data_IF_356460887098
#
_entry.id   IF_356460887098
#
_cell.length_a   1.000
_cell.length_b   1.000
_cell.length_c   1.000
_cell.angle_alpha   90.00
_cell.angle_beta   90.00
_cell.angle_gamma   90.00
#
_symmetry.space_group_name_H-M   'P 1'
#
loop_
_entity.id
_entity.type
_entity.pdbx_description
1 polymer ?
#
# COMPACT_ATOMS: atom_id res chain seq x y z
N UNK A 1 -0.74 9.43 -16.11
CA UNK A 1 -1.46 8.60 -15.43
C UNK A 1 -0.99 9.00 -13.83
N UNK A 2 -1.57 8.91 -12.65
CA UNK A 2 -1.67 9.40 -11.50
C UNK A 2 -0.37 7.76 -11.29
N UNK A 3 0.30 8.05 -10.43
CA UNK A 3 1.19 7.16 -10.25
C UNK A 3 0.86 6.85 -8.60
N UNK A 4 0.57 5.48 -7.95
CA UNK A 4 0.78 5.00 -6.71
C UNK A 4 0.54 3.93 -6.44
N UNK A 5 0.37 3.34 -5.10
CA UNK A 5 0.99 2.27 -4.54
C UNK A 5 -0.21 1.24 -5.03
N UNK A 6 -0.31 0.33 -4.83
CA UNK A 6 -1.73 -0.65 -4.92
C UNK A 6 -2.37 -0.39 -3.18
N UNK A 7 -3.68 -0.77 -3.43
CA UNK A 7 -4.32 -0.54 -2.42
C UNK A 7 -5.38 0.21 -3.01
N UNK A 8 -6.69 -0.12 -1.72
CA UNK A 8 -8.40 0.43 -1.78
C UNK A 8 -8.47 0.34 -0.19
N UNK A 9 -10.37 0.45 -0.41
CA UNK A 9 -10.68 1.07 0.71
C UNK A 9 -10.68 -0.74 1.25
N UNK A 10 -10.34 -0.84 2.77
CA UNK A 10 -11.43 -1.96 3.74
C UNK A 10 -12.63 -2.23 3.46
N UNK A 11 -12.89 -3.39 3.40
CA UNK A 11 -13.91 -4.29 3.16
C UNK A 11 -14.89 -4.88 4.23
N UNK A 12 -16.13 -4.59 4.66
CA UNK A 12 -16.27 -5.35 6.09
C UNK A 12 -16.12 -6.96 6.04
N UNK A 13 -16.03 -7.64 4.80
CA UNK A 13 -15.57 -8.98 4.92
C UNK A 13 -13.91 -9.07 5.20
N UNK A 14 -12.91 -7.48 5.50
CA UNK A 14 -11.94 -7.88 5.53
C UNK A 14 -11.66 -8.03 7.16
N UNK A 15 -12.81 -8.07 7.96
CA UNK A 15 -12.40 -7.82 9.60
C UNK A 15 -13.28 -9.10 10.15
N UNK A 16 -13.90 -10.18 9.06
CA UNK A 16 -14.89 -10.89 9.28
C UNK A 16 -13.72 -12.28 10.25
N UNK A 17 -14.71 -12.26 11.32
CA UNK A 17 -13.87 -13.78 12.55
C UNK A 17 -13.75 -15.20 11.62
N UNK A 18 -14.44 -14.84 9.98
CA UNK A 18 -14.02 -16.26 9.80
C UNK A 18 -12.47 -16.52 8.79
N UNK A 19 -11.90 -15.09 8.67
CA UNK A 19 -10.20 -14.99 8.67
C UNK A 19 -9.39 -15.44 9.42
N UNK A 20 -9.92 -15.18 10.90
CA UNK A 20 -9.14 -14.86 11.87
C UNK A 20 -8.13 -16.79 11.84
N UNK A 21 -8.65 -17.82 11.41
CA UNK A 21 -7.90 -18.97 11.26
C UNK A 21 -6.95 -19.24 10.36
N UNK A 22 -6.52 -18.05 9.51
CA UNK A 22 -6.37 -17.72 8.17
C UNK A 22 -5.36 -16.56 8.30
N UNK A 23 -4.80 -15.95 9.26
CA UNK A 23 -3.91 -15.14 9.44
C UNK A 23 -2.80 -15.18 10.37
N UNK A 24 -1.75 -15.02 9.65
CA UNK A 24 -0.65 -15.15 10.44
C UNK A 24 -0.18 -13.98 10.99
N UNK A 25 -0.20 -13.47 11.98
CA UNK A 25 0.29 -12.15 12.80
C UNK A 25 1.15 -12.15 13.48
N UNK A 26 1.75 -10.91 13.53
CA UNK A 26 3.06 -10.67 14.65
C UNK A 26 3.04 -9.36 15.53
N UNK A 27 3.33 -8.89 16.26
CA UNK A 27 2.91 -8.29 17.07
C UNK A 27 4.18 -6.74 16.53
N UNK A 28 4.83 -7.19 15.88
CA UNK A 28 5.92 -6.49 14.95
C UNK A 28 5.67 -5.64 14.09
N UNK A 29 4.59 -6.58 13.30
CA UNK A 29 4.18 -6.11 12.39
C UNK A 29 3.24 -4.71 12.40
N UNK A 30 2.50 -3.96 13.35
CA UNK A 30 2.29 -3.21 13.69
C UNK A 30 0.97 -3.04 12.56
N UNK A 31 0.53 -1.26 13.53
CA UNK A 31 -1.11 -1.10 12.38
C UNK A 31 -2.26 -2.03 12.99
N UNK A 32 -3.31 -1.52 11.90
CA UNK A 32 -4.98 -2.31 12.27
C UNK A 32 -4.95 -3.63 11.79
N UNK A 33 -5.34 -4.76 12.19
CA UNK A 33 -5.25 -6.55 11.56
C UNK A 33 -6.04 -6.16 10.17
N UNK A 34 -7.43 -5.20 10.21
CA UNK A 34 -8.34 -5.05 9.46
C UNK A 34 -7.56 -4.50 7.91
N UNK A 35 -6.82 -3.58 8.64
CA UNK A 35 -5.79 -2.86 7.14
C UNK A 35 -4.82 -3.80 6.40
N UNK A 36 -4.36 -4.88 7.34
CA UNK A 36 -3.33 -5.71 6.89
C UNK A 36 -4.00 -6.26 5.98
N UNK A 37 -5.20 -7.25 6.47
CA UNK A 37 -5.71 -7.97 5.14
C UNK A 37 -5.77 -7.08 3.85
N UNK A 38 -6.90 -6.31 4.25
CA UNK A 38 -7.06 -4.98 2.84
C UNK A 38 -5.71 -5.10 2.38
N UNK A 39 -4.59 -4.29 2.57
CA UNK A 39 -3.07 -4.30 1.63
C UNK A 39 -3.00 -5.90 1.00
N UNK A 40 -2.96 -6.77 1.58
CA UNK A 40 -3.00 -7.92 1.23
C UNK A 40 -3.88 -8.12 -0.19
N UNK A 41 -5.15 -8.36 -0.16
CA UNK A 41 -6.22 -8.37 -0.42
C UNK A 41 -5.98 -7.36 -2.45
N UNK A 42 -6.04 -6.22 -1.73
CA UNK A 42 -5.71 -4.87 -2.47
C UNK A 42 -4.54 -4.96 -3.57
N UNK A 43 -3.22 -6.00 -3.21
CA UNK A 43 -2.24 -5.90 -3.79
C UNK A 43 -2.43 -6.96 -4.59
N UNK A 44 -2.97 -7.98 -4.29
CA UNK A 44 -3.53 -9.32 -5.27
C UNK A 44 -4.22 -8.66 -6.15
N UNK A 45 -5.22 -8.36 -5.83
CA UNK A 45 -6.55 -7.96 -6.96
C UNK A 45 -5.73 -7.28 -8.01
N UNK A 46 -5.15 -5.96 -7.84
CA UNK A 46 -4.68 -5.00 -8.71
C UNK A 46 -3.08 -5.31 -9.17
N UNK A 47 -2.37 -6.10 -8.30
CA UNK A 47 -0.94 -6.27 -8.73
C UNK A 47 -0.27 -7.93 -9.12
N UNK A 48 -1.69 -8.88 -8.77
CA UNK A 48 -1.10 -10.60 -8.93
C UNK A 48 0.12 -11.20 -7.61
N UNK A 49 0.40 -10.01 -6.77
CA UNK A 49 1.25 -10.37 -5.69
C UNK A 49 0.67 -10.57 -4.68
N UNK A 50 0.53 -11.97 -4.58
CA UNK A 50 0.00 -12.66 -3.34
C UNK A 50 0.74 -12.85 -1.95
N UNK A 51 0.48 -12.63 -1.24
CA UNK A 51 1.57 -12.57 -0.01
C UNK A 51 1.21 -13.46 1.23
N UNK A 52 1.09 -14.73 0.95
CA UNK A 52 0.28 -15.54 1.30
C UNK A 52 1.41 -16.73 1.69
N UNK A 53 0.96 -18.01 2.36
CA UNK A 53 1.84 -19.37 2.60
C UNK A 53 0.58 -20.55 2.73
N UNK A 54 1.17 -21.63 2.26
CA UNK A 54 -0.14 -22.48 2.39
C UNK A 54 0.54 -22.70 3.93
N UNK A 55 -1.25 -23.46 4.24
CA UNK A 55 -1.33 -24.15 5.29
C UNK A 55 0.47 -24.76 6.19
N UNK A 56 0.61 -24.93 6.99
CA UNK A 56 1.83 -25.95 7.17
C UNK A 56 3.53 -25.47 6.62
N UNK A 57 3.55 -24.93 5.96
CA UNK A 57 4.86 -24.05 5.12
C UNK A 57 4.91 -22.82 5.94
N UNK A 58 6.05 -22.62 5.52
CA UNK A 58 6.42 -21.10 6.18
C UNK A 58 7.58 -20.13 5.57
N UNK A 59 7.60 -20.89 4.15
CA UNK A 59 7.93 -19.85 2.75
C UNK A 59 6.34 -19.54 2.16
N UNK A 60 6.81 -18.58 1.24
CA UNK A 60 5.52 -17.63 0.66
C UNK A 60 4.93 -18.70 -0.50
N UNK A 61 3.82 -19.02 -0.67
CA UNK A 61 3.86 -19.34 -2.06
C UNK A 61 4.64 -18.88 -3.57
N UNK A 62 5.32 -19.92 -4.02
CA UNK A 62 5.61 -19.80 -4.92
C UNK A 62 5.21 -18.90 -6.08
N UNK A 63 5.67 -18.54 -7.43
CA UNK A 63 5.71 -18.06 -8.42
C UNK A 63 4.72 -18.72 -8.95
N UNK A 64 4.62 -19.80 -9.56
CA UNK A 64 3.85 -20.83 -10.13
C UNK A 64 2.21 -21.14 -9.54
N UNK A 65 2.73 -21.36 -8.31
CA UNK A 65 0.92 -21.11 -7.39
C UNK A 65 0.33 -19.89 -7.36
N UNK A 66 1.03 -18.97 -7.13
CA UNK A 66 0.39 -17.59 -7.37
C UNK A 66 -0.19 -17.21 -9.18
N UNK A 67 0.18 -17.95 -9.41
CA UNK A 67 -0.12 -17.76 -11.34
C UNK A 67 -1.38 -18.45 -11.11
N UNK A 68 -1.24 -19.97 -11.05
CA UNK A 68 -2.57 -20.56 -10.83
C UNK A 68 -3.41 -20.20 -10.16
N UNK A 69 -3.47 -19.00 -8.82
CA UNK A 69 -4.31 -18.49 -8.52
C UNK A 69 -4.67 -17.71 -8.72
N UNK A 70 -4.29 -16.84 -10.07
CA UNK A 70 -4.48 -15.12 -10.21
C UNK A 70 -5.66 -15.17 -10.95
N UNK A 71 -6.71 -16.27 -11.76
CA UNK A 71 -7.94 -16.35 -11.37
C UNK A 71 -9.01 -15.68 -10.37
N UNK A 72 -8.19 -15.86 -9.24
CA UNK A 72 -9.11 -15.37 -7.72
C UNK A 72 -9.11 -14.39 -8.23
N UNK A 73 -8.43 -12.78 -8.56
CA UNK A 73 -8.19 -11.94 -8.80
C UNK A 73 -9.87 -11.28 -8.82
N UNK A 74 -10.43 -11.73 -10.38
CA UNK A 74 -11.17 -11.30 -10.86
C UNK A 74 -12.71 -11.96 -10.02
N UNK A 75 -12.44 -13.08 -9.40
CA UNK A 75 -13.76 -13.65 -8.07
C UNK A 75 -13.44 -12.89 -7.38
N UNK A 76 -12.83 -12.04 -6.64
CA UNK A 76 -12.73 -11.27 -5.41
C UNK A 76 -13.21 -9.68 -5.77
N UNK A 77 -13.17 -9.11 -7.03
CA UNK A 77 -13.50 -7.80 -7.46
C UNK A 77 -15.09 -8.22 -7.36
N UNK A 78 -15.24 -9.21 -8.44
CA UNK A 78 -16.63 -9.20 -8.64
C UNK A 78 -17.39 -9.67 -7.74
N UNK A 79 -17.04 -10.40 -6.02
CA UNK A 79 -18.08 -10.59 -5.00
C UNK A 79 -18.28 -12.39 -5.64
N UNK A 80 -18.10 -12.75 -6.90
CA UNK A 80 -18.39 -13.69 -6.64
C UNK A 80 -17.69 -14.91 -5.37
N UNK A 81 -16.87 -14.44 -5.04
CA UNK A 81 -15.79 -15.37 -3.64
C UNK A 81 -15.18 -14.11 -2.43
N UNK A 82 -15.47 -14.88 -1.78
CA UNK A 82 -15.09 -14.07 -0.17
C UNK A 82 -13.84 -14.34 0.29
N UNK A 83 -12.69 -13.35 0.50
CA UNK A 83 -11.30 -13.93 0.37
C UNK A 83 -10.80 -15.19 1.44
N UNK A 84 -12.19 -15.31 2.72
CA UNK A 84 -12.29 -16.28 3.64
C UNK A 84 -12.43 -17.45 2.51
N UNK A 85 -13.12 -17.67 1.78
CA UNK A 85 -13.76 -19.02 1.23
C UNK A 85 -12.48 -19.04 -0.03
N UNK A 86 -12.13 -18.55 -0.66
CA UNK A 86 -10.51 -18.49 -1.23
C UNK A 86 -9.59 -19.17 -0.61
N UNK A 87 -8.99 -18.39 0.48
CA UNK A 87 -8.25 -19.14 1.66
C UNK A 87 -8.42 -20.39 2.41
N UNK A 88 -9.86 -20.48 2.36
CA UNK A 88 -10.31 -21.82 2.91
C UNK A 88 -9.87 -22.95 1.86
N UNK A 89 -10.26 -22.56 0.54
CA UNK A 89 -10.41 -23.80 -0.48
C UNK A 89 -9.26 -23.61 -0.91
N UNK A 90 -8.25 -23.30 -0.73
CA UNK A 90 -6.80 -23.29 -1.02
C UNK A 90 -5.65 -23.36 -0.55
N UNK A 91 -6.49 -23.76 0.96
CA UNK A 91 -5.47 -23.90 2.26
C UNK A 91 -4.42 -23.13 2.70
N UNK A 92 -4.65 -21.60 2.63
CA UNK A 92 -3.70 -20.55 2.41
C UNK A 92 -4.25 -19.85 3.75
N UNK A 93 -2.63 -19.67 4.07
CA UNK A 93 -2.82 -18.20 4.97
C UNK A 93 -2.31 -17.15 4.72
N UNK A 94 -2.93 -15.52 4.94
CA UNK A 94 -2.63 -14.67 4.89
C UNK A 94 -1.17 -13.98 5.65
N UNK A 95 0.18 -13.59 5.17
CA UNK A 95 1.22 -13.31 5.73
C UNK A 95 1.41 -11.95 6.38
N UNK A 96 0.32 -11.49 7.26
CA UNK A 96 0.04 -10.11 7.94
C UNK A 96 1.34 -10.03 8.81
N UNK A 97 2.31 -10.55 9.19
CA UNK A 97 3.24 -11.18 9.78
C UNK A 97 4.51 -10.64 9.24
N UNK A 98 4.21 -10.39 7.58
CA UNK A 98 5.54 -10.17 6.71
C UNK A 98 5.34 -8.32 6.42
N UNK A 99 4.08 -7.96 6.65
CA UNK A 99 3.93 -6.47 6.61
C UNK A 99 4.12 -5.59 7.58
N UNK A 100 5.21 -4.55 7.50
CA UNK A 100 5.45 -3.65 8.28
C UNK A 100 4.54 -1.84 8.12
N UNK A 101 4.01 -1.69 9.58
CA UNK A 101 3.46 -0.31 9.78
C UNK A 101 4.38 0.64 8.92
N UNK A 102 4.47 1.18 7.99
CA UNK A 102 5.13 2.36 7.10
C UNK A 102 4.60 3.77 7.43
N UNK A 103 3.82 4.52 7.52
CA UNK A 103 3.05 5.62 7.28
C UNK A 103 1.63 5.09 7.56
N UNK A 104 0.96 6.63 8.29
CA UNK A 104 -0.16 6.45 8.36
C UNK A 104 -0.98 8.09 7.78
N UNK A 105 -1.92 8.32 6.83
CA UNK A 105 -1.86 10.01 6.30
C UNK A 105 -3.66 10.06 6.24
N UNK A 106 -4.32 10.94 7.07
CA UNK A 106 -5.17 11.47 7.20
C UNK A 106 -5.71 12.66 6.49
N UNK A 107 -6.67 12.17 5.59
CA UNK A 107 -7.14 13.73 4.75
C UNK A 107 -7.66 14.60 6.26
N UNK A 108 -7.10 16.26 5.21
CA UNK A 108 -7.65 17.02 5.62
C UNK A 108 -8.84 17.55 6.18
N UNK A 109 -9.64 17.91 7.12
CA UNK A 109 -10.76 18.50 7.48
C UNK A 109 -11.51 19.03 6.69
N UNK A 110 -10.78 20.18 5.92
CA UNK A 110 -11.49 20.95 4.62
C UNK A 110 -11.67 20.19 3.47
N UNK A 111 -11.54 18.94 3.63
CA UNK A 111 -11.46 18.26 1.82
C UNK A 111 -13.01 17.49 1.97
N UNK A 112 -13.44 17.56 1.02
CA UNK A 112 -14.94 16.99 0.92
C UNK A 112 -15.25 15.23 1.08
N UNK A 113 -14.11 14.47 0.67
CA UNK A 113 -13.81 13.30 1.20
C UNK A 113 -12.66 13.03 2.17
N UNK A 114 -12.65 12.11 3.09
CA UNK A 114 -11.88 11.86 3.86
C UNK A 114 -11.16 10.59 4.06
N UNK A 115 -9.93 10.29 4.20
CA UNK A 115 -9.62 9.10 4.20
C UNK A 115 -8.41 8.94 5.49
N UNK A 116 -8.43 7.67 6.24
CA UNK A 116 -7.65 7.55 6.95
C UNK A 116 -6.47 6.46 6.74
N UNK A 117 -5.59 6.60 5.83
CA UNK A 117 -4.39 5.77 4.65
C UNK A 117 -3.49 5.45 5.30
N UNK A 118 -3.42 3.52 5.62
CA UNK A 118 -2.31 3.49 6.31
C UNK A 118 -1.06 2.42 4.87
N UNK A 119 -0.19 3.34 4.88
CA UNK A 119 0.73 2.28 4.13
C UNK A 119 1.64 1.31 5.12
N UNK A 120 1.44 -0.20 4.09
CA UNK A 120 2.49 -1.30 4.60
C UNK A 120 3.93 -1.12 3.81
N UNK A 121 4.78 -2.24 4.21
CA UNK A 121 5.93 -2.40 3.40
C UNK A 121 5.66 -3.93 3.69
N UNK A 122 6.20 -4.38 2.64
CA UNK A 122 6.51 -6.31 2.32
C UNK A 122 7.53 -6.54 1.43
N UNK A 123 8.18 -7.46 1.47
CA UNK A 123 9.10 -8.14 0.85
C UNK A 123 8.57 -8.73 0.08
N UNK A 124 8.26 -8.30 -1.80
CA UNK A 124 7.50 -9.44 -2.30
C UNK A 124 8.51 -10.54 -2.58
N UNK A 125 7.42 -11.88 -2.81
CA UNK A 125 7.94 -13.26 -2.66
C UNK A 125 8.86 -13.13 -3.66
N UNK A 126 9.45 -14.24 -3.90
CA UNK A 126 10.79 -13.97 -4.79
C UNK A 126 9.93 -14.95 -6.00
N UNK A 127 10.41 -13.93 -7.42
CA UNK A 127 9.59 -14.63 -8.65
C UNK A 127 8.40 -14.49 -8.88
N UNK A 128 7.69 -14.42 -8.20
CA UNK A 128 6.56 -13.48 -8.20
C UNK A 128 6.62 -12.60 -9.67
N UNK A 129 5.55 -12.61 -10.21
CA UNK A 129 5.76 -11.10 -11.59
C UNK A 129 3.99 -10.29 -10.68
N UNK A 130 4.79 -8.92 -10.73
CA UNK A 130 3.09 -8.06 -11.08
C UNK A 130 2.94 -7.53 -11.96
N UNK A 131 1.53 -8.10 -12.46
CA UNK A 131 0.64 -8.29 -13.50
C UNK A 131 -0.94 -7.26 -13.26
N UNK A 132 -0.77 -5.97 -13.95
CA UNK A 132 -2.07 -5.24 -13.92
C UNK A 132 -3.46 -5.92 -13.84
N UNK A 133 -4.52 -5.67 -13.06
CA UNK A 133 -5.68 -5.93 -13.50
C UNK A 133 -6.21 -5.45 -14.65
N UNK A 134 -5.95 -4.65 -15.76
CA UNK A 134 -6.58 -4.15 -16.67
C UNK A 134 -7.90 -3.29 -16.38
N UNK A 135 -8.47 -3.32 -15.34
CA UNK A 135 -9.85 -2.21 -14.87
C UNK A 135 -9.19 -0.89 -13.95
N UNK A 136 -8.55 -1.17 -12.88
CA UNK A 136 -8.30 -0.02 -11.85
C UNK A 136 -6.57 0.26 -12.48
N UNK A 137 -5.57 -0.45 -12.20
CA UNK A 137 -4.24 -0.25 -13.07
C UNK A 137 -4.08 -1.08 -14.31
N UNK A 138 -3.75 0.62 -15.22
CA UNK A 138 -3.66 0.49 -16.49
C UNK A 138 -1.89 -0.29 -16.66
N UNK A 139 -1.24 0.39 -16.22
CA UNK A 139 0.20 -0.80 -15.96
C UNK A 139 1.05 -0.60 -14.53
N UNK A 140 1.26 -1.75 -14.11
CA UNK A 140 2.13 -2.46 -13.02
C UNK A 140 3.83 -2.54 -13.32
N UNK A 141 5.13 -2.01 -12.66
CA UNK A 141 6.27 -1.63 -12.88
C UNK A 141 6.64 -1.45 -11.75
N UNK A 142 7.99 -2.27 -11.44
CA UNK A 142 9.01 -1.93 -10.53
C UNK A 142 10.21 -0.86 -10.59
N UNK A 143 9.77 0.18 -9.73
CA UNK A 143 10.61 1.25 -9.78
C UNK A 143 11.43 1.65 -8.76
N UNK A 144 12.38 2.35 -8.91
CA UNK A 144 13.31 3.09 -8.02
C UNK A 144 12.82 4.07 -7.54
N UNK A 145 12.31 4.49 -6.22
CA UNK A 145 11.76 5.66 -5.30
C UNK A 145 12.81 7.15 -6.17
N UNK A 146 13.97 6.83 -6.23
CA UNK A 146 14.74 8.43 -6.75
C UNK A 146 13.95 8.52 -8.56
N UNK A 147 14.11 7.51 -9.46
CA UNK A 147 12.94 7.29 -10.81
C UNK A 147 11.76 7.47 -10.53
N UNK A 148 10.87 7.21 -9.35
CA UNK A 148 9.21 7.57 -9.56
C UNK A 148 9.70 8.97 -9.11
N UNK A 149 10.21 9.35 -8.68
CA UNK A 149 10.42 11.17 -7.91
C UNK A 149 10.91 11.99 -9.25
N UNK A 150 11.86 11.14 -10.27
CA UNK A 150 12.55 12.00 -11.06
C UNK A 150 11.51 11.99 -12.30
N UNK A 151 10.21 11.30 -12.35
CA UNK A 151 9.13 11.36 -13.40
C UNK A 151 8.11 12.25 -13.19
N UNK A 152 7.89 12.54 -12.13
CA UNK A 152 7.06 13.02 -10.92
C UNK A 152 7.01 14.80 -11.52
N UNK A 153 8.45 14.63 -11.52
CA UNK A 153 9.13 16.03 -11.50
C UNK A 153 8.90 16.74 -13.20
N UNK A 154 9.32 15.59 -13.76
CA UNK A 154 9.34 16.21 -15.26
C UNK A 154 8.29 16.39 -15.29
N UNK A 155 6.80 15.63 -15.07
CA UNK A 155 5.40 15.57 -15.09
C UNK A 155 5.00 14.71 -16.13
N UNK A 156 6.02 13.75 -16.03
CA UNK A 156 5.28 12.23 -16.84
C UNK A 156 4.36 11.80 -16.07
N UNK A 157 4.56 11.37 -14.53
CA UNK A 157 3.22 11.20 -13.78
C UNK A 157 2.94 12.39 -13.07
N UNK A 158 2.09 11.96 -12.48
CA UNK A 158 1.12 12.92 -11.10
C UNK A 158 1.10 11.95 -10.17
N UNK A 159 1.39 12.71 -8.87
CA UNK A 159 0.93 11.47 -7.71
C UNK A 159 0.47 12.82 -6.74
N UNK A 160 -0.25 12.22 -5.22
CA UNK A 160 -0.85 12.22 -4.41
C UNK A 160 0.77 12.92 -3.30
N UNK A 161 0.28 14.01 -2.70
CA UNK A 161 1.62 14.55 -1.34
C UNK A 161 2.01 13.21 -0.79
N UNK A 162 1.05 12.40 -0.20
CA UNK A 162 1.16 11.56 0.88
C UNK A 162 2.21 10.17 -0.32
N UNK A 163 2.16 9.95 -1.92
CA UNK A 163 3.02 9.17 -2.16
C UNK A 163 4.01 9.93 -2.18
N UNK A 164 4.07 11.02 -2.80
CA UNK A 164 5.91 11.43 -3.02
C UNK A 164 6.17 11.93 -1.55
N UNK A 165 6.37 11.83 -0.38
CA UNK A 165 6.72 12.32 0.67
C UNK A 165 6.93 10.77 1.37
N UNK A 166 6.00 9.58 1.20
CA UNK A 166 6.42 7.90 0.89
C UNK A 166 7.81 7.61 0.11
N UNK A 167 7.78 8.42 -0.98
CA UNK A 167 8.78 7.92 -2.47
C UNK A 167 10.12 8.43 -1.70
N UNK A 168 9.88 10.28 -1.05
CA UNK A 168 11.06 10.60 -1.02
C UNK A 168 11.87 10.28 0.29
N UNK A 169 11.10 9.72 1.47
CA UNK A 169 11.72 8.94 2.65
C UNK A 169 12.66 7.88 2.32
N UNK A 170 11.50 6.84 1.27
CA UNK A 170 12.37 5.63 0.37
C UNK A 170 13.65 6.25 -0.17
N UNK A 171 13.85 7.03 -0.67
CA UNK A 171 15.08 7.62 -1.64
C UNK A 171 15.96 7.54 -0.94
N UNK A 172 15.98 7.88 0.84
CA UNK A 172 17.02 8.52 0.97
C UNK A 172 17.25 7.54 1.46
N UNK A 173 17.10 5.81 1.49
CA UNK A 173 18.37 4.75 1.56
C UNK A 173 18.30 3.84 0.80
N UNK A 174 19.82 3.75 0.92
CA UNK A 174 20.31 2.88 -0.10
C UNK A 174 19.83 1.39 -0.78
N UNK A 175 19.03 1.18 -0.06
CA UNK A 175 18.52 -0.43 -0.49
C UNK A 175 17.14 -0.71 0.43
N UNK A 176 16.29 -1.43 -0.24
CA UNK A 176 15.03 -1.97 0.23
C UNK A 176 15.47 -2.61 2.30
N UNK A 177 16.55 -3.40 2.39
CA UNK A 177 16.82 -3.92 3.38
C UNK A 177 16.52 -2.72 4.56
N UNK A 178 17.50 -1.46 4.20
CA UNK A 178 17.66 -0.29 4.90
C UNK A 178 16.25 0.50 5.20
N UNK A 179 15.57 0.03 4.43
CA UNK A 179 13.95 1.39 4.76
C UNK A 179 13.28 0.04 5.47
N UNK A 180 13.42 -0.87 5.27
CA UNK A 180 12.57 -2.06 6.37
C UNK A 180 12.92 -1.89 7.94
N UNK A 181 14.66 -1.99 7.64
CA UNK A 181 15.20 -1.63 8.92
C UNK A 181 14.60 -0.37 9.46
N UNK A 182 14.60 1.00 9.20
CA UNK A 182 14.68 2.06 9.50
C UNK A 182 13.47 2.17 9.81
N UNK A 183 11.97 1.04 9.24
CA UNK A 183 10.73 1.22 9.59
C UNK A 183 10.45 0.26 10.73
N UNK A 184 11.30 -0.39 11.52
CA UNK A 184 10.85 -1.12 12.44
C UNK A 184 11.13 -0.65 13.13
N UNK A 185 12.39 0.19 13.50
CA UNK A 185 12.83 1.03 14.40
C UNK A 185 12.01 2.73 14.50
N UNK A 186 10.76 3.09 13.65
CA UNK A 186 10.50 3.97 14.11
C UNK A 186 9.33 3.59 14.47
N UNK A 187 8.22 4.66 15.29
CA UNK A 187 6.67 4.79 15.26
C UNK A 187 6.25 5.27 14.30
N UNK A 188 4.86 5.03 13.88
CA UNK A 188 4.31 5.48 13.00
C UNK A 188 3.02 6.56 13.64
N UNK A 189 3.62 7.99 13.07
CA UNK A 189 2.80 9.38 13.80
C UNK A 189 1.45 9.05 12.39
N UNK A 190 0.33 9.99 12.60
CA UNK A 190 -0.18 10.31 11.50
C UNK A 190 -0.21 11.55 11.41
N UNK A 191 -0.07 11.54 9.61
CA UNK A 191 0.54 12.68 9.32
C UNK A 191 -1.11 13.23 8.64
N UNK A 192 -1.58 14.66 9.01
CA UNK A 192 -2.74 15.17 8.86
C UNK A 192 -1.84 16.44 7.52
N UNK A 193 -1.72 16.72 6.48
CA UNK A 193 -1.30 17.80 6.04
C UNK A 193 -2.23 19.23 6.09
N UNK A 194 -1.33 20.49 6.46
CA UNK A 194 -1.89 21.80 6.80
C UNK A 194 -2.09 22.45 4.91
N UNK A 195 -3.06 23.29 5.14
CA UNK A 195 -3.05 24.05 3.70
C UNK A 195 -2.34 25.33 4.48
N UNK A 196 -1.69 26.49 3.17
CA UNK A 196 -1.00 27.55 3.90
C UNK A 196 -1.09 28.34 2.57
N UNK A 197 -1.70 29.24 2.37
CA UNK A 197 -1.75 30.54 1.95
C UNK A 197 -0.46 30.84 1.67
N UNK A 198 0.31 31.64 0.53
CA UNK A 198 1.25 32.65 0.27
C UNK A 198 0.85 33.50 -0.89
N UNK A 199 1.64 34.48 -1.16
CA UNK A 199 1.52 35.16 -2.14
C UNK A 199 2.05 34.37 -3.35
N UNK A 200 3.01 33.33 -3.60
CA UNK A 200 2.66 32.13 -4.69
C UNK A 200 2.20 31.48 -4.69
N UNK A 201 0.61 30.95 -3.99
CA UNK A 201 0.07 30.32 -4.29
C UNK A 201 -0.93 29.50 -2.91
N UNK A 202 -1.60 28.33 -2.91
CA UNK A 202 -1.85 27.61 -1.56
C UNK A 202 -0.99 26.32 -1.96
N UNK A 203 -0.84 26.06 -0.74
CA UNK A 203 -0.04 24.59 -0.11
C UNK A 203 -0.58 23.78 0.33
N UNK A 204 -0.18 22.48 0.19
CA UNK A 204 -0.73 21.63 1.20
C UNK A 204 1.23 21.16 1.78
N UNK A 205 1.34 20.96 3.51
CA UNK A 205 2.37 20.94 4.01
C UNK A 205 1.94 20.20 5.25
N UNK A 206 3.21 19.40 5.23
CA UNK A 206 2.82 18.28 6.43
C UNK A 206 3.77 18.85 7.63
N UNK A 207 3.28 18.56 9.30
CA UNK A 207 3.43 18.91 10.45
C UNK A 207 5.47 18.17 9.90
N UNK A 208 6.40 19.25 10.80
CA UNK A 208 7.92 18.93 10.61
C UNK A 208 8.03 17.87 11.78
N UNK A 209 6.94 17.48 12.32
CA UNK A 209 7.37 16.50 13.55
C UNK A 209 6.87 14.95 13.49
N UNK A 210 6.40 14.15 12.02
CA UNK A 210 6.57 13.33 11.56
C UNK A 210 6.85 12.41 10.99
N UNK A 211 8.09 12.47 11.26
CA UNK A 211 9.27 11.55 10.73
C UNK A 211 9.35 11.70 9.05
N UNK A 212 9.12 12.92 8.29
CA UNK A 212 9.23 13.54 6.99
C UNK A 212 10.27 14.47 6.87
N UNK A 213 11.62 14.30 5.86
CA UNK A 213 11.78 15.81 5.86
C UNK A 213 11.05 17.20 5.09
N UNK A 214 11.09 18.25 5.25
CA UNK A 214 10.02 19.07 4.97
C UNK A 214 9.20 18.54 3.83
N UNK A 215 7.82 18.96 3.10
CA UNK A 215 7.57 17.69 2.16
C UNK A 215 6.26 18.75 1.87
N UNK A 216 6.08 19.57 0.91
CA UNK A 216 4.70 20.09 0.41
C UNK A 216 4.42 19.58 -1.15
N UNK A 217 2.98 20.41 -1.34
CA UNK A 217 2.63 20.71 -2.56
C UNK A 217 1.76 21.11 -2.85
N UNK A 218 1.94 22.31 -4.35
CA UNK A 218 1.09 23.43 -4.79
C UNK A 218 -0.14 22.31 -5.20
N UNK A 219 -1.23 23.29 -4.39
CA UNK A 219 -2.46 23.09 -5.12
C UNK A 219 -2.70 24.07 -6.52
N UNK A 220 -3.06 23.50 -7.56
CA UNK A 220 -3.75 24.42 -8.34
C UNK A 220 -5.11 24.17 -8.33
N UNK A 221 -5.36 25.25 -8.44
CA UNK A 221 -6.92 25.80 -8.69
C UNK A 221 -7.82 24.85 -9.62
N UNK A 222 -7.82 24.02 -9.19
CA UNK A 222 -8.73 23.48 -10.59
C UNK A 222 -9.80 24.79 -11.50
N UNK A 223 -9.48 24.49 -12.23
CA UNK A 223 -10.46 25.16 -13.84
C UNK A 223 -11.66 24.85 -13.24
N UNK A 224 -12.58 25.52 -12.35
CA UNK A 224 -14.45 24.67 -12.83
C UNK A 224 -14.97 24.97 -13.93
#
# INVERSE_FOLDING_TARGET
GALVFPGGRADLMDDGAELAPQLVRSLASGGPATLQVTAIRETFEECAILLAREAGQTGMVSATRAQELGHYRYLLQGGDTSLAQFLARENLLLACDELIHYANWVTPDFMPRRFDTHFFLAVAPPEQQAIEDGHESISVDWIRPAKALELIDSGHFTALLPTICNLHRMSLCRNAAQVISDSLDRSVIPVTPRLHKEASGLFLRIPTNVGYTFCEQKIEKSSA
#
